data_IF_296777786319
#
_entry.id   IF_296777786319
#
_cell.length_a   1.000
_cell.length_b   1.000
_cell.length_c   1.000
_cell.angle_alpha   90.00
_cell.angle_beta   90.00
_cell.angle_gamma   90.00
#
_symmetry.space_group_name_H-M   'P 1'
#
loop_
_entity.id
_entity.type
_entity.pdbx_description
1 polymer ?
#
# COMPACT_ATOMS: atom_id res chain seq x y z
N UNK A 1 -3.84 24.85 -4.16
CA UNK A 1 -2.56 24.15 -5.14
C UNK A 1 -2.24 23.54 -3.63
N UNK A 2 -0.93 24.53 -2.57
CA UNK A 2 -0.27 23.34 -1.61
C UNK A 2 -0.91 22.55 -0.76
N UNK A 3 -2.43 22.44 -0.19
CA UNK A 3 -2.57 21.05 0.45
C UNK A 3 -2.80 20.19 -0.24
N UNK A 4 -3.33 20.35 -1.66
CA UNK A 4 -3.62 19.31 -2.53
C UNK A 4 -1.86 18.24 -2.52
N UNK A 5 -1.01 19.08 -2.91
CA UNK A 5 0.39 18.35 -2.91
C UNK A 5 0.91 17.60 -1.44
N UNK A 6 0.38 17.79 -0.24
CA UNK A 6 0.72 17.48 1.36
C UNK A 6 0.11 16.13 1.21
N UNK A 7 -1.66 16.29 0.86
CA UNK A 7 -2.17 14.85 0.70
C UNK A 7 -1.81 13.69 -0.34
N UNK A 8 -1.02 14.28 -1.62
CA UNK A 8 -0.43 13.15 -2.37
C UNK A 8 0.94 12.95 -1.62
N UNK A 9 1.25 13.40 -1.51
CA UNK A 9 3.01 13.21 -0.40
C UNK A 9 2.38 12.40 0.22
N UNK A 10 1.50 12.26 1.31
CA UNK A 10 1.32 11.70 2.74
C UNK A 10 0.43 10.74 2.31
N UNK A 11 0.03 10.63 1.23
CA UNK A 11 -0.61 8.99 0.82
C UNK A 11 0.55 8.10 0.02
N UNK A 12 1.54 8.92 -0.91
CA UNK A 12 2.67 7.92 -1.41
C UNK A 12 3.47 7.58 -0.27
N UNK A 13 4.05 8.21 1.03
CA UNK A 13 4.84 7.87 1.68
C UNK A 13 3.91 6.76 2.66
N UNK A 14 3.25 6.89 2.99
CA UNK A 14 2.34 5.88 3.93
C UNK A 14 1.85 4.70 3.17
N UNK A 15 1.73 4.76 1.66
CA UNK A 15 1.86 3.34 0.94
C UNK A 15 3.56 2.64 0.88
N UNK A 16 4.34 3.19 0.61
CA UNK A 16 5.72 3.32 0.83
C UNK A 16 5.97 2.35 2.32
N UNK A 17 5.67 3.04 3.68
CA UNK A 17 5.64 2.96 4.93
C UNK A 17 4.90 1.15 5.21
N UNK A 18 3.55 1.08 4.62
CA UNK A 18 2.78 -0.46 4.54
C UNK A 18 3.66 -1.10 3.52
N UNK A 19 4.04 -0.75 2.24
CA UNK A 19 5.36 -2.00 1.34
C UNK A 19 5.99 -1.95 2.25
N UNK A 20 6.96 -1.69 3.03
CA UNK A 20 7.66 -1.80 3.79
C UNK A 20 7.63 -3.11 4.69
N UNK A 21 6.71 -3.07 5.30
CA UNK A 21 6.23 -3.76 6.60
C UNK A 21 5.67 -5.69 5.79
N UNK A 22 5.27 -5.02 4.64
CA UNK A 22 4.56 -6.18 4.17
C UNK A 22 6.26 -7.03 3.49
N UNK A 23 7.05 -6.53 3.17
CA UNK A 23 8.20 -7.10 2.26
C UNK A 23 8.85 -8.13 3.24
N UNK A 24 8.36 -7.97 5.01
CA UNK A 24 8.41 -8.87 5.99
C UNK A 24 8.24 -10.17 5.63
N UNK A 25 7.08 -10.03 5.32
CA UNK A 25 5.93 -11.98 5.45
C UNK A 25 6.92 -12.50 4.17
N UNK A 26 7.55 -12.14 2.84
CA UNK A 26 8.06 -13.29 2.03
C UNK A 26 9.36 -14.46 3.16
N UNK A 27 9.40 -13.88 4.27
CA UNK A 27 10.65 -14.48 5.34
C UNK A 27 9.07 -15.57 5.48
N UNK A 28 7.72 -15.58 5.66
CA UNK A 28 6.75 -16.10 6.09
C UNK A 28 6.65 -17.25 5.04
N UNK A 29 7.25 -16.98 3.79
CA UNK A 29 6.43 -17.76 2.43
C UNK A 29 5.35 -17.31 1.53
N UNK A 30 5.03 -15.88 1.60
CA UNK A 30 4.99 -15.08 1.06
C UNK A 30 5.38 -14.47 -0.26
N UNK A 31 4.74 -14.54 -1.43
CA UNK A 31 4.77 -13.48 -2.56
C UNK A 31 4.60 -12.54 -1.79
N UNK A 32 5.01 -11.22 -2.38
CA UNK A 32 4.84 -9.70 -1.90
C UNK A 32 4.69 -9.25 -3.58
N UNK A 33 3.76 -8.66 -3.90
CA UNK A 33 3.83 -7.98 -5.50
C UNK A 33 3.37 -5.94 -4.99
N UNK A 34 3.59 -5.09 -5.34
CA UNK A 34 3.44 -3.71 -4.83
C UNK A 34 3.29 -3.43 -6.57
N UNK A 35 1.81 -2.23 -6.72
CA UNK A 35 1.91 -1.36 -7.80
C UNK A 35 1.14 -2.32 -8.70
N UNK A 36 0.39 -3.00 -8.74
CA UNK A 36 -0.18 -4.20 -9.48
C UNK A 36 -1.25 -3.70 -10.63
N UNK A 37 -0.97 -3.05 -12.01
CA UNK A 37 -1.42 -2.66 -12.94
C UNK A 37 -2.43 -3.55 -13.65
N UNK A 38 -3.72 -3.44 -14.11
CA UNK A 38 -4.51 -4.22 -14.78
C UNK A 38 -5.68 -3.60 -15.87
N UNK A 39 -6.60 -3.91 -16.22
CA UNK A 39 -7.40 -3.18 -17.06
C UNK A 39 -8.17 -2.35 -16.09
N UNK A 40 -7.87 -1.03 -16.33
CA UNK A 40 -9.15 0.63 -15.28
C UNK A 40 -8.67 0.02 -14.22
N UNK A 41 -7.88 -0.50 -13.22
CA UNK A 41 -7.52 -1.22 -12.05
C UNK A 41 -6.19 -0.91 -11.55
N UNK A 42 -5.88 -0.37 -10.19
CA UNK A 42 -4.78 -0.47 -9.34
C UNK A 42 -5.01 -1.42 -8.51
N UNK A 43 -4.17 -1.92 -7.83
CA UNK A 43 -3.74 -3.16 -6.97
C UNK A 43 -2.76 -2.48 -6.38
N UNK A 44 -2.84 -1.79 -4.90
CA UNK A 44 -1.45 -1.07 -3.93
C UNK A 44 -0.39 -1.87 -4.06
N UNK A 45 -0.94 -3.08 -3.06
CA UNK A 45 -0.28 -4.18 -2.84
C UNK A 45 -1.33 -5.64 -2.80
N UNK A 46 -0.43 -6.99 -3.66
CA UNK A 46 -0.86 -7.83 -3.65
C UNK A 46 -0.37 -9.15 -2.92
N UNK A 47 -0.34 -10.06 -2.24
CA UNK A 47 0.09 -11.28 -1.19
C UNK A 47 -0.23 -12.72 -1.86
N UNK A 48 0.97 -13.71 -2.10
CA UNK A 48 0.07 -14.92 -2.01
C UNK A 48 0.68 -15.85 -1.24
N UNK A 49 0.32 -16.56 0.01
CA UNK A 49 0.95 -16.92 0.70
C UNK A 49 0.64 -18.21 1.20
N UNK A 50 1.17 -19.03 2.43
CA UNK A 50 0.31 -20.43 2.71
C UNK A 50 -1.36 -20.33 3.52
N UNK A 51 -1.67 -18.72 3.84
CA UNK A 51 -2.92 -18.83 4.00
C UNK A 51 -4.00 -18.55 3.14
N UNK A 52 -3.58 -17.93 2.26
CA UNK A 52 -4.41 -17.67 1.28
C UNK A 52 -3.94 -16.49 0.04
N UNK A 53 -4.86 -15.64 -0.53
CA UNK A 53 -4.74 -14.64 -1.63
C UNK A 53 -5.06 -13.08 -0.71
N UNK A 54 -4.40 -11.87 -0.62
CA UNK A 54 -4.77 -10.90 0.26
C UNK A 54 -4.76 -9.89 -1.30
N UNK A 55 -5.85 -8.88 -1.37
CA UNK A 55 -4.93 -7.65 -1.73
C UNK A 55 -5.27 -6.56 -0.57
N UNK A 56 -4.43 -5.53 -0.96
CA UNK A 56 -4.44 -4.22 0.22
C UNK A 56 -4.17 -3.12 -0.34
N UNK A 57 -5.29 -2.13 0.27
CA UNK A 57 -5.29 -0.63 -0.10
C UNK A 57 -5.09 0.08 1.02
N UNK A 58 -4.31 1.11 0.40
CA UNK A 58 -3.52 1.59 1.38
C UNK A 58 -4.34 3.14 1.51
N UNK A 59 -4.49 3.72 2.25
CA UNK A 59 -5.15 5.03 2.60
C UNK A 59 -4.28 5.75 3.60
N UNK A 60 -3.85 7.09 3.77
CA UNK A 60 -3.58 7.66 4.69
C UNK A 60 -4.10 9.01 4.67
N UNK A 61 -4.39 9.52 6.13
CA UNK A 61 -4.85 10.72 6.33
C UNK A 61 -4.33 11.36 7.74
N UNK A 62 -4.06 12.36 7.94
CA UNK A 62 -3.75 13.21 9.03
C UNK A 62 -4.82 13.06 10.11
N UNK A 63 -4.62 12.82 11.05
CA UNK A 63 -5.93 13.23 11.79
C UNK A 63 -6.70 15.25 11.75
N UNK A 64 -7.95 14.82 12.01
CA UNK A 64 -8.24 16.54 11.74
C UNK A 64 -7.43 17.20 12.99
N UNK A 65 -6.72 18.55 12.57
CA UNK A 65 -5.96 19.47 13.60
C UNK A 65 -7.29 20.05 14.27
N UNK A 66 -7.49 19.91 15.75
CA UNK A 66 -8.60 20.46 16.40
C UNK A 66 -8.29 22.00 16.87
#
# INVERSE_FOLDING_TARGET
MRLRFHALHQGIEGERAVGQFLERLREDGYHVFHDLTGDGFNIDHFLIGPTGIFTLETRTWSKPVK
#
